data_IF_770927795205
#
_entry.id   IF_770927795205
#
_cell.length_a   1.000
_cell.length_b   1.000
_cell.length_c   1.000
_cell.angle_alpha   90.00
_cell.angle_beta   90.00
_cell.angle_gamma   90.00
#
_symmetry.space_group_name_H-M   'P 1'
#
loop_
_entity.id
_entity.type
_entity.pdbx_description
1 polymer ?
#
# COMPACT_ATOMS: atom_id res chain seq x y z
N UNK A 1 -18.35 -25.87 2.46
CA UNK A 1 -17.60 -26.14 1.76
C UNK A 1 -16.57 -25.07 1.35
N UNK A 2 -15.25 -25.64 2.01
CA UNK A 2 -14.45 -24.88 1.61
C UNK A 2 -14.64 -24.55 -0.01
N UNK A 3 -15.05 -24.53 -0.73
CA UNK A 3 -15.07 -24.33 -2.42
C UNK A 3 -15.19 -22.41 -2.19
N UNK A 4 -15.79 -22.15 -0.81
CA UNK A 4 -16.24 -20.73 -0.95
C UNK A 4 -14.65 -19.93 -1.02
N UNK A 5 -13.52 -20.91 -0.59
CA UNK A 5 -12.44 -19.97 -0.94
C UNK A 5 -11.65 -19.47 -2.49
N UNK A 6 -12.11 -20.41 -2.90
CA UNK A 6 -11.92 -20.29 -4.37
C UNK A 6 -12.50 -19.40 -5.02
N UNK A 7 -13.52 -19.36 -4.71
CA UNK A 7 -13.99 -18.35 -5.51
C UNK A 7 -13.73 -16.40 -4.90
N UNK A 8 -13.35 -16.29 -4.16
CA UNK A 8 -12.85 -15.71 -3.27
C UNK A 8 -11.15 -15.19 -4.06
N UNK A 9 -10.67 -15.74 -4.44
CA UNK A 9 -9.34 -15.95 -5.09
C UNK A 9 -9.48 -15.08 -6.26
N UNK A 10 -9.94 -14.94 -7.00
CA UNK A 10 -10.36 -14.63 -8.54
C UNK A 10 -10.65 -13.01 -8.15
N UNK A 11 -11.76 -13.07 -7.51
CA UNK A 11 -11.78 -11.56 -6.39
C UNK A 11 -10.79 -10.90 -5.91
N UNK A 12 -9.97 -11.51 -5.31
CA UNK A 12 -9.06 -10.74 -4.62
C UNK A 12 -7.59 -10.85 -5.58
N UNK A 13 -7.49 -11.53 -6.81
CA UNK A 13 -6.60 -11.49 -7.98
C UNK A 13 -6.64 -9.77 -8.98
N UNK A 14 -7.98 -9.78 -8.57
CA UNK A 14 -8.54 -8.35 -9.32
C UNK A 14 -8.45 -6.74 -8.60
N UNK A 15 -8.82 -7.15 -6.99
CA UNK A 15 -8.28 -6.39 -6.03
C UNK A 15 -7.01 -5.90 -5.70
N UNK A 16 -6.14 -7.33 -5.83
CA UNK A 16 -4.22 -6.66 -5.47
C UNK A 16 -3.90 -6.32 -6.87
N UNK A 17 -4.84 -6.33 -8.47
CA UNK A 17 -3.91 -5.57 -9.72
C UNK A 17 -4.11 -4.19 -9.34
N UNK A 18 -5.90 -3.90 -8.82
CA UNK A 18 -6.07 -2.77 -9.04
C UNK A 18 -5.16 -1.66 -7.76
N UNK A 19 -4.93 -2.49 -6.45
CA UNK A 19 -4.27 -1.79 -5.51
C UNK A 19 -2.80 -1.41 -6.13
N UNK A 20 -2.61 -2.43 -6.86
CA UNK A 20 -1.19 -2.08 -7.34
C UNK A 20 -0.98 -1.03 -8.43
N UNK A 21 -2.10 -0.74 -9.33
CA UNK A 21 -2.06 0.36 -10.13
C UNK A 21 -2.47 1.87 -9.64
N UNK A 22 -2.86 1.63 -8.56
CA UNK A 22 -3.42 3.11 -7.46
C UNK A 22 -2.13 3.30 -7.21
N UNK A 23 -1.01 2.63 -6.46
CA UNK A 23 0.11 3.15 -5.73
C UNK A 23 0.76 3.31 -6.91
N UNK A 24 0.54 3.06 -8.35
CA UNK A 24 1.46 3.58 -9.06
C UNK A 24 1.11 5.00 -9.23
N UNK A 25 -0.16 5.28 -9.82
CA UNK A 25 -0.50 6.50 -10.41
C UNK A 25 -0.80 7.01 -9.17
N UNK A 26 -0.29 7.26 -8.16
CA UNK A 26 -0.19 7.60 -6.57
C UNK A 26 1.16 8.34 -6.26
N UNK A 27 2.47 7.51 -6.64
CA UNK A 27 3.72 7.36 -6.67
C UNK A 27 4.31 8.12 -7.94
N UNK A 28 4.00 7.68 -9.03
CA UNK A 28 4.60 7.65 -10.27
C UNK A 28 5.69 6.56 -10.57
N UNK A 29 5.62 5.23 -9.63
CA UNK A 29 6.18 4.60 -10.17
C UNK A 29 6.03 3.64 -10.71
N UNK A 30 6.42 2.54 -11.67
CA UNK A 30 5.59 1.50 -12.77
C UNK A 30 5.33 0.92 -11.85
N UNK A 31 4.59 -0.41 -12.66
CA UNK A 31 4.09 -1.15 -12.22
C UNK A 31 4.77 -2.42 -11.07
N UNK A 32 5.84 -2.40 -11.63
CA UNK A 32 6.91 -3.68 -10.99
C UNK A 32 7.15 -2.51 -9.48
N UNK A 33 8.16 -1.58 -9.51
CA UNK A 33 8.27 -0.53 -8.10
C UNK A 33 6.74 -0.91 -7.34
N UNK A 34 5.48 -0.53 -7.98
CA UNK A 34 4.78 -0.71 -7.39
C UNK A 34 4.03 -2.18 -6.43
N UNK A 35 4.20 -2.97 -7.35
CA UNK A 35 4.31 -4.48 -6.45
C UNK A 35 5.19 -4.98 -5.67
N UNK A 36 5.82 -4.61 -6.25
CA UNK A 36 7.64 -4.42 -5.05
C UNK A 36 7.14 -4.22 -3.53
N UNK A 37 6.52 -2.73 -3.42
CA UNK A 37 5.98 -2.19 -2.30
C UNK A 37 4.91 -2.71 -2.04
N UNK A 38 4.20 -2.92 -2.53
CA UNK A 38 2.55 -3.62 -2.33
C UNK A 38 2.90 -5.10 -1.30
N UNK A 39 3.41 -5.51 -1.62
CA UNK A 39 4.17 -6.86 -1.31
C UNK A 39 5.00 -6.74 0.08
N UNK A 40 5.94 -5.62 0.18
CA UNK A 40 6.37 -5.07 1.42
C UNK A 40 5.79 -4.72 2.32
N UNK A 41 4.52 -3.80 1.75
CA UNK A 41 3.53 -2.70 2.41
C UNK A 41 2.64 -4.12 3.34
N UNK A 42 2.71 -5.82 3.32
CA UNK A 42 2.05 -6.43 3.37
C UNK A 42 -0.07 -6.25 2.76
N UNK A 43 0.52 -6.01 1.52
CA UNK A 43 -0.45 -5.64 1.13
C UNK A 43 -1.53 -4.29 1.36
N UNK A 44 -1.13 -3.67 1.47
CA UNK A 44 -2.19 -2.23 2.11
C UNK A 44 -1.39 -1.27 1.25
N UNK A 45 -2.34 -0.47 0.79
CA UNK A 45 -1.93 0.36 -0.79
C UNK A 45 -1.55 1.43 0.21
N UNK A 46 -1.93 2.26 1.17
CA UNK A 46 -1.86 3.74 1.92
C UNK A 46 -0.35 3.63 2.41
N UNK A 47 0.02 2.28 2.76
CA UNK A 47 1.16 2.19 3.46
C UNK A 47 2.02 2.14 2.25
N UNK A 48 1.74 1.43 1.05
CA UNK A 48 3.08 1.40 0.55
C UNK A 48 2.89 2.76 -0.11
N UNK A 49 2.28 3.41 -0.41
CA UNK A 49 2.36 4.80 -0.72
C UNK A 49 3.02 5.37 -0.34
N UNK A 50 2.92 5.84 1.35
CA UNK A 50 3.75 6.55 2.21
C UNK A 50 5.10 5.89 2.36
N UNK A 51 5.41 4.72 2.52
CA UNK A 51 7.03 4.14 2.29
C UNK A 51 7.30 4.48 0.73
N UNK A 52 6.63 4.96 0.08
CA UNK A 52 7.03 5.56 -1.48
C UNK A 52 7.53 6.53 -1.49
N UNK A 53 6.40 7.66 -1.08
CA UNK A 53 6.68 8.90 -0.89
C UNK A 53 7.78 9.99 -0.24
N UNK A 54 7.75 8.90 1.38
CA UNK A 54 7.84 9.22 1.90
C UNK A 54 9.39 8.43 2.41
N UNK A 55 9.65 7.60 1.26
CA UNK A 55 11.27 6.92 1.75
C UNK A 55 11.27 6.29 3.16
N UNK A 56 10.63 5.43 3.34
CA UNK A 56 10.65 4.97 4.93
C UNK A 56 10.21 3.50 4.99
N UNK A 57 10.77 3.10 5.27
CA UNK A 57 10.12 1.43 5.73
C UNK A 57 8.84 1.16 6.22
N UNK A 58 8.17 -0.07 6.28
CA UNK A 58 6.95 -0.73 6.53
C UNK A 58 6.47 -0.10 7.89
N UNK A 59 7.44 -0.51 8.35
CA UNK A 59 7.02 0.28 10.25
C UNK A 59 6.93 1.68 10.57
N UNK A 60 8.17 2.86 9.78
CA UNK A 60 7.94 3.97 9.70
C UNK A 60 6.56 4.39 8.86
N UNK A 61 6.31 3.84 8.22
CA UNK A 61 4.89 3.90 7.42
C UNK A 61 3.95 3.87 8.74
N UNK A 62 3.89 2.47 8.60
CA UNK A 62 3.04 2.00 9.72
C UNK A 62 2.65 3.52 10.91
N UNK A 63 3.76 3.40 11.22
CA UNK A 63 3.53 4.45 12.76
C UNK A 63 2.89 5.81 12.30
N UNK A 64 3.88 6.49 10.88
CA UNK A 64 3.00 7.71 10.93
C UNK A 64 1.93 7.41 10.61
N UNK A 65 1.27 6.69 9.72
CA UNK A 65 0.25 6.61 9.42
C UNK A 65 -0.76 6.51 11.06
N UNK A 66 -0.90 5.62 11.70
CA UNK A 66 -1.54 5.89 13.46
C UNK A 66 -1.40 6.61 13.80
N UNK A 67 -0.49 7.51 13.58
CA UNK A 67 -0.06 8.88 14.43
C UNK A 67 -1.34 9.87 13.71
N UNK A 68 -1.62 9.56 12.19
CA UNK A 68 -2.33 10.53 11.64
C UNK A 68 -3.49 9.93 11.19
N UNK A 69 -4.18 9.11 11.93
CA UNK A 69 -5.06 8.46 11.54
C UNK A 69 -5.43 7.50 9.93
N UNK A 70 -4.28 7.93 9.49
CA UNK A 70 -4.38 7.01 8.31
C UNK A 70 -4.52 7.67 6.81
N UNK A 71 -4.36 9.09 7.52
CA UNK A 71 -4.09 10.00 6.30
C UNK A 71 -2.89 10.42 5.69
N UNK A 72 -2.67 10.30 4.50
CA UNK A 72 -1.30 10.04 3.84
C UNK A 72 -0.63 11.16 3.61
N UNK A 73 -1.53 12.49 3.21
CA UNK A 73 -0.91 13.26 3.72
C UNK A 73 -0.11 13.89 4.83
N UNK A 74 -1.04 13.76 5.69
CA UNK A 74 -0.56 14.00 7.28
C UNK A 74 0.70 13.33 7.55
N UNK A 75 0.79 11.89 7.24
CA UNK A 75 1.80 10.67 7.49
C UNK A 75 2.90 11.31 6.89
N UNK A 76 2.94 11.88 5.72
CA UNK A 76 4.00 12.25 4.99
C UNK A 76 4.47 13.76 5.69
N UNK A 77 3.79 14.25 5.73
CA UNK A 77 4.47 15.84 6.95
C UNK A 77 5.17 15.23 8.10
N UNK A 78 4.03 14.13 8.63
CA UNK A 78 4.75 13.96 10.07
C UNK A 78 6.22 12.77 9.96
N UNK A 79 6.65 12.02 8.42
CA UNK A 79 7.85 11.90 8.54
C UNK A 79 8.58 12.71 7.70
N UNK A 80 8.52 14.30 7.51
CA UNK A 80 8.88 15.34 6.91
C UNK A 80 9.96 15.74 8.41
N UNK A 81 9.31 15.83 9.56
CA UNK A 81 10.08 16.12 10.80
C UNK A 81 11.26 15.90 10.71
#
# INVERSE_FOLDING_TARGET
YGNLMVDVKPTNLKLVDRAKRIIADATGVDYKTAEKFFIAAHQQPKIAIVMINGDVDYEAAVTALAATDGFIAAALKYLRK
#
